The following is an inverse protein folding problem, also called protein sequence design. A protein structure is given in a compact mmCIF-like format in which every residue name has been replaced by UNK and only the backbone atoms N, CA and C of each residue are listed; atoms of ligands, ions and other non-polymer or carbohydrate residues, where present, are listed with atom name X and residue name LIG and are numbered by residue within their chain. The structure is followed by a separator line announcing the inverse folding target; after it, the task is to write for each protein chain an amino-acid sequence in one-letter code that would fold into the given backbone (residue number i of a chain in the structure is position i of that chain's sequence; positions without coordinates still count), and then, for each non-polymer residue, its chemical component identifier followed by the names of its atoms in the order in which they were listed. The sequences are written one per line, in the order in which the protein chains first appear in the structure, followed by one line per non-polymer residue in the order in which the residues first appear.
data_IF_831971107571
#
_entry.id   IF_831971107571
#
_cell.length_a   1.000
_cell.length_b   1.000
_cell.length_c   1.000
_cell.angle_alpha   90.00
_cell.angle_beta   90.00
_cell.angle_gamma   90.00
#
_symmetry.space_group_name_H-M   'P 1'
#
loop_
_entity.id
_entity.type
_entity.pdbx_description
1 polymer ?
2 polymer ?
3 branched ?
4 non-polymer ?
#
# COMPACT_ATOMS: atom_id res chain seq x y z
N UNK A 1 28.64 4.01 9.86
CA UNK A 1 28.57 2.80 10.67
C UNK A 1 27.41 2.86 11.67
N UNK A 2 26.96 4.08 11.99
CA UNK A 2 25.85 4.29 12.90
C UNK A 2 24.96 5.39 12.33
N UNK A 3 23.67 5.08 12.14
CA UNK A 3 22.71 6.00 11.54
C UNK A 3 22.54 7.22 12.44
N UNK A 4 23.17 8.35 12.05
CA UNK A 4 23.04 9.59 12.82
C UNK A 4 21.66 10.20 12.68
N UNK A 5 21.09 10.17 11.47
CA UNK A 5 19.78 10.75 11.20
C UNK A 5 18.75 9.63 11.08
N UNK A 6 17.77 9.63 12.00
CA UNK A 6 16.70 8.64 11.96
C UNK A 6 16.05 8.63 10.58
N UNK A 7 15.78 7.46 9.98
CA UNK A 7 15.25 7.42 8.62
C UNK A 7 13.92 8.13 8.50
N UNK A 8 13.66 8.65 7.30
CA UNK A 8 12.44 9.39 7.00
C UNK A 8 11.95 9.00 5.61
N UNK A 9 10.65 8.76 5.48
CA UNK A 9 10.06 8.32 4.23
C UNK A 9 8.82 9.12 3.88
N UNK A 10 8.63 9.33 2.58
CA UNK A 10 7.38 9.80 2.02
C UNK A 10 6.87 8.73 1.05
N UNK A 11 5.57 8.76 0.80
CA UNK A 11 4.92 7.76 -0.04
C UNK A 11 4.23 8.44 -1.21
N UNK A 12 4.42 7.88 -2.41
CA UNK A 12 3.63 8.35 -3.54
C UNK A 12 2.19 7.88 -3.47
N UNK A 13 1.88 6.98 -2.53
CA UNK A 13 0.55 6.51 -2.19
C UNK A 13 -0.09 5.71 -3.33
N UNK A 14 0.72 5.11 -4.19
CA UNK A 14 0.26 4.09 -5.12
C UNK A 14 1.18 2.89 -5.17
N UNK A 15 2.50 3.10 -5.18
CA UNK A 15 3.42 1.99 -5.39
C UNK A 15 4.75 2.15 -4.66
N UNK A 16 5.23 3.37 -4.49
CA UNK A 16 6.60 3.60 -4.02
C UNK A 16 6.59 4.45 -2.77
N UNK A 17 7.29 3.98 -1.73
CA UNK A 17 7.59 4.77 -0.55
C UNK A 17 9.10 4.95 -0.50
N UNK A 18 9.57 6.14 -0.84
CA UNK A 18 11.00 6.43 -0.90
C UNK A 18 11.50 6.89 0.46
N UNK A 19 12.62 6.33 0.90
CA UNK A 19 13.19 6.60 2.22
C UNK A 19 14.60 7.16 2.09
N UNK A 20 15.10 7.71 3.19
CA UNK A 20 16.48 8.17 3.28
C UNK A 20 16.88 8.24 4.75
N UNK A 21 18.18 8.14 4.98
CA UNK A 21 18.74 8.29 6.32
C UNK A 21 20.21 8.67 6.16
N UNK A 22 20.89 8.85 7.30
CA UNK A 22 22.27 9.30 7.31
C UNK A 22 23.02 8.59 8.43
N UNK A 23 24.11 7.91 8.07
CA UNK A 23 25.00 7.29 9.04
C UNK A 23 26.16 8.23 9.33
N UNK A 24 27.13 7.73 10.10
CA UNK A 24 28.35 8.48 10.36
C UNK A 24 29.46 7.92 9.48
N UNK A 25 30.07 8.78 8.67
CA UNK A 25 31.16 8.38 7.79
C UNK A 25 30.67 7.66 6.54
N UNK A 26 31.54 7.57 5.52
CA UNK A 26 31.15 6.94 4.25
C UNK A 26 30.67 5.50 4.40
N UNK A 27 29.56 5.19 3.73
CA UNK A 27 29.01 3.84 3.76
C UNK A 27 28.41 3.54 2.40
N UNK A 28 28.81 2.41 1.80
CA UNK A 28 28.15 1.93 0.57
C UNK A 28 26.93 1.15 1.00
N UNK A 29 25.79 1.84 1.09
CA UNK A 29 24.58 1.20 1.63
C UNK A 29 24.22 -0.03 0.81
N UNK A 30 24.53 0.00 -0.49
CA UNK A 30 24.14 -1.12 -1.36
C UNK A 30 24.94 -2.36 -1.03
N UNK A 31 26.21 -2.21 -0.65
CA UNK A 31 27.05 -3.36 -0.37
C UNK A 31 26.61 -4.10 0.90
N UNK A 32 26.06 -3.38 1.88
CA UNK A 32 25.94 -4.00 3.19
C UNK A 32 24.62 -3.69 3.88
N UNK A 33 24.25 -2.40 3.96
CA UNK A 33 23.00 -2.03 4.63
C UNK A 33 21.81 -2.76 4.02
N UNK A 34 21.02 -3.39 4.89
CA UNK A 34 19.87 -4.19 4.49
C UNK A 34 18.64 -3.62 5.18
N UNK A 35 17.69 -3.15 4.39
CA UNK A 35 16.44 -2.64 4.92
C UNK A 35 15.36 -3.70 4.73
N UNK A 36 14.60 -3.97 5.79
CA UNK A 36 13.55 -5.00 5.78
C UNK A 36 12.24 -4.34 6.18
N UNK A 37 11.28 -4.30 5.25
CA UNK A 37 10.00 -3.65 5.47
C UNK A 37 8.86 -4.65 5.27
N UNK A 38 7.98 -4.74 6.26
CA UNK A 38 6.80 -5.58 6.18
C UNK A 38 5.59 -4.82 6.71
N UNK A 39 4.44 -5.10 6.10
CA UNK A 39 3.18 -4.51 6.52
C UNK A 39 2.65 -5.26 7.75
N UNK A 40 1.47 -4.86 8.23
CA UNK A 40 0.98 -5.38 9.51
C UNK A 40 -0.28 -6.22 9.32
N UNK A 41 -0.12 -7.46 8.84
CA UNK A 41 -1.20 -8.42 8.81
C UNK A 41 -0.73 -9.71 9.49
N UNK A 42 -1.45 -10.81 9.20
CA UNK A 42 -1.24 -12.08 9.88
C UNK A 42 -0.33 -13.01 9.10
N UNK A 43 -0.48 -13.09 7.78
CA UNK A 43 0.47 -13.84 6.97
C UNK A 43 1.36 -12.84 6.22
N UNK A 44 1.91 -11.87 6.96
CA UNK A 44 2.75 -10.85 6.36
C UNK A 44 3.93 -11.49 5.62
N UNK A 45 4.41 -10.80 4.59
CA UNK A 45 5.51 -11.29 3.78
C UNK A 45 6.69 -10.34 3.90
N UNK A 46 7.88 -10.88 3.71
CA UNK A 46 9.13 -10.14 3.90
C UNK A 46 9.60 -9.53 2.59
N UNK A 47 9.85 -8.22 2.60
CA UNK A 47 10.39 -7.51 1.46
C UNK A 47 11.67 -6.80 1.87
N UNK A 48 12.71 -6.92 1.06
CA UNK A 48 14.00 -6.31 1.33
C UNK A 48 14.31 -5.25 0.29
N UNK A 49 14.61 -4.04 0.76
CA UNK A 49 14.98 -2.92 -0.10
C UNK A 49 16.49 -2.80 -0.20
N UNK A 50 17.00 -2.70 -1.41
CA UNK A 50 18.43 -2.49 -1.65
C UNK A 50 18.67 -0.99 -1.63
N UNK A 51 19.39 -0.47 -0.64
CA UNK A 51 19.56 0.99 -0.51
C UNK A 51 20.69 1.50 -1.40
N UNK A 52 20.84 2.83 -1.41
CA UNK A 52 21.85 3.49 -2.23
C UNK A 52 22.44 4.65 -1.42
N UNK A 53 23.49 5.25 -1.97
CA UNK A 53 24.27 6.26 -1.28
C UNK A 53 23.85 7.65 -1.79
N UNK A 54 23.04 8.36 -0.99
CA UNK A 54 22.65 9.71 -1.40
C UNK A 54 23.79 10.71 -1.23
N UNK A 55 24.49 10.63 -0.10
CA UNK A 55 25.66 11.44 0.14
C UNK A 55 26.79 10.57 0.68
N UNK A 56 27.90 11.22 1.02
CA UNK A 56 29.03 10.51 1.57
C UNK A 56 28.68 9.54 2.68
N UNK A 57 27.91 10.02 3.66
CA UNK A 57 27.56 9.23 4.83
C UNK A 57 26.08 8.89 4.91
N UNK A 58 25.25 9.40 4.01
CA UNK A 58 23.81 9.15 4.06
C UNK A 58 23.34 8.12 3.05
N UNK A 59 22.13 7.59 3.24
CA UNK A 59 21.62 6.51 2.44
C UNK A 59 20.17 6.78 2.03
N UNK A 60 19.69 6.02 1.04
CA UNK A 60 18.36 6.18 0.48
C UNK A 60 17.78 4.81 0.13
N UNK A 61 16.46 4.67 0.31
CA UNK A 61 15.74 3.43 0.06
C UNK A 61 14.44 3.73 -0.67
N UNK A 62 13.87 2.69 -1.30
CA UNK A 62 12.60 2.81 -2.03
C UNK A 62 11.76 1.56 -1.77
N UNK A 63 10.81 1.67 -0.84
CA UNK A 63 9.87 0.59 -0.60
C UNK A 63 8.82 0.53 -1.69
N UNK A 64 8.31 -0.68 -1.94
CA UNK A 64 7.35 -0.93 -3.02
C UNK A 64 6.04 -1.42 -2.40
N UNK A 65 5.03 -0.54 -2.38
CA UNK A 65 3.72 -0.84 -1.81
C UNK A 65 2.75 -1.11 -2.96
N UNK A 66 2.42 -2.38 -3.18
CA UNK A 66 1.58 -2.74 -4.32
C UNK A 66 0.23 -2.04 -4.28
N UNK A 67 -0.43 -2.06 -3.12
CA UNK A 67 -1.66 -1.31 -2.92
C UNK A 67 -1.76 -0.95 -1.45
N UNK A 68 -1.92 0.33 -1.15
CA UNK A 68 -1.83 0.84 0.20
C UNK A 68 -3.07 1.67 0.51
N UNK A 69 -3.59 1.51 1.73
CA UNK A 69 -4.79 2.23 2.17
C UNK A 69 -4.46 3.03 3.43
N UNK A 70 -5.48 3.62 4.04
CA UNK A 70 -5.29 4.51 5.18
C UNK A 70 -4.89 3.79 6.45
N UNK A 71 -4.96 2.46 6.49
CA UNK A 71 -4.69 1.70 7.70
C UNK A 71 -3.53 0.74 7.50
N UNK A 72 -2.51 1.17 6.77
CA UNK A 72 -1.30 0.39 6.54
C UNK A 72 -0.15 0.96 7.37
N UNK A 73 0.73 0.06 7.80
CA UNK A 73 1.72 0.34 8.84
C UNK A 73 2.86 -0.63 8.64
N UNK A 74 4.06 -0.12 8.37
CA UNK A 74 5.20 -0.95 7.99
C UNK A 74 6.24 -1.00 9.10
N UNK A 75 6.87 -2.16 9.25
CA UNK A 75 7.99 -2.35 10.17
C UNK A 75 9.28 -2.21 9.39
N UNK A 76 10.02 -1.13 9.65
CA UNK A 76 11.26 -0.83 8.92
C UNK A 76 12.44 -1.27 9.78
N UNK A 77 13.17 -2.28 9.31
CA UNK A 77 14.31 -2.84 10.02
C UNK A 77 15.56 -2.67 9.17
N UNK A 78 16.46 -1.78 9.59
CA UNK A 78 17.72 -1.58 8.90
C UNK A 78 18.78 -2.50 9.51
N UNK A 79 19.30 -3.43 8.71
CA UNK A 79 20.30 -4.38 9.16
C UNK A 79 21.71 -3.93 8.79
N UNK A 80 22.68 -4.48 9.52
CA UNK A 80 24.09 -4.42 9.17
C UNK A 80 24.59 -5.86 9.28
N UNK A 81 24.53 -6.59 8.17
CA UNK A 81 24.93 -7.98 8.13
C UNK A 81 24.16 -8.83 9.12
N UNK A 82 24.58 -8.81 10.39
CA UNK A 82 23.82 -9.41 11.47
C UNK A 82 23.73 -8.51 12.69
N UNK A 83 24.02 -7.21 12.53
CA UNK A 83 23.86 -6.23 13.60
C UNK A 83 22.67 -5.34 13.27
N UNK A 84 21.62 -5.42 14.07
CA UNK A 84 20.50 -4.51 13.94
C UNK A 84 20.93 -3.11 14.31
N UNK A 85 20.68 -2.15 13.42
CA UNK A 85 21.05 -0.76 13.68
C UNK A 85 19.86 0.11 14.04
N UNK A 86 18.65 -0.23 13.58
CA UNK A 86 17.49 0.61 13.84
C UNK A 86 16.22 -0.16 13.52
N UNK A 87 15.19 0.08 14.32
CA UNK A 87 13.88 -0.55 14.15
C UNK A 87 12.81 0.51 14.36
N UNK A 88 11.79 0.50 13.51
CA UNK A 88 10.76 1.50 13.60
C UNK A 88 9.49 1.13 12.87
N UNK A 89 8.68 2.16 12.59
CA UNK A 89 7.39 2.00 11.95
C UNK A 89 7.26 3.00 10.81
N UNK A 90 6.30 2.75 9.93
CA UNK A 90 6.00 3.68 8.84
C UNK A 90 4.54 3.56 8.44
N UNK A 91 3.85 4.70 8.44
CA UNK A 91 2.48 4.80 7.97
C UNK A 91 2.48 5.58 6.66
N UNK A 92 2.32 4.93 5.50
CA UNK A 92 2.42 5.65 4.22
C UNK A 92 1.40 6.75 4.03
N UNK A 93 0.33 6.76 4.82
CA UNK A 93 -0.82 7.62 4.54
C UNK A 93 -0.69 9.02 5.13
N UNK A 94 0.13 9.22 6.15
CA UNK A 94 0.30 10.56 6.71
C UNK A 94 1.43 11.34 6.07
N UNK A 95 2.37 10.66 5.42
CA UNK A 95 3.56 11.31 4.84
C UNK A 95 3.55 11.21 3.32
N UNK A 96 2.38 11.40 2.72
CA UNK A 96 2.23 11.19 1.28
C UNK A 96 2.97 12.28 0.51
N UNK A 97 3.65 11.88 -0.56
CA UNK A 97 4.23 12.79 -1.53
C UNK A 97 3.88 12.29 -2.92
N UNK A 98 2.97 12.96 -3.64
CA UNK A 98 2.49 12.41 -4.91
C UNK A 98 3.55 12.34 -6.00
N UNK A 99 3.14 11.89 -7.17
CA UNK A 99 4.02 11.65 -8.30
C UNK A 99 4.18 12.92 -9.14
N UNK A 100 5.16 12.91 -10.03
CA UNK A 100 5.20 14.12 -10.83
C UNK A 100 4.27 14.00 -12.02
N UNK A 101 3.57 15.08 -12.38
CA UNK A 101 2.81 15.07 -13.63
C UNK A 101 3.75 14.95 -14.83
N UNK A 102 3.18 14.59 -15.97
CA UNK A 102 3.99 14.40 -17.15
C UNK A 102 3.23 14.64 -18.45
N UNK A 103 3.85 14.29 -19.57
CA UNK A 103 3.23 14.41 -20.89
C UNK A 103 2.84 15.85 -21.21
N UNK A 104 3.61 16.80 -20.71
CA UNK A 104 3.27 18.22 -20.80
C UNK A 104 3.74 18.79 -22.14
N UNK A 105 2.77 19.24 -22.95
CA UNK A 105 3.06 19.90 -24.22
C UNK A 105 2.17 21.13 -24.31
N UNK A 106 2.08 21.70 -25.51
CA UNK A 106 1.37 22.96 -25.74
C UNK A 106 0.70 22.90 -27.11
N UNK A 107 -0.52 23.45 -27.19
CA UNK A 107 -1.18 23.67 -28.47
C UNK A 107 -1.20 25.15 -28.84
N UNK A 112 -4.95 33.90 -30.59
CA UNK A 112 -5.97 32.98 -30.06
C UNK A 112 -5.59 32.45 -28.68
N UNK A 113 -6.37 31.51 -28.17
CA UNK A 113 -6.10 30.92 -26.87
C UNK A 113 -4.94 29.94 -26.96
N UNK A 114 -4.20 29.82 -25.86
CA UNK A 114 -3.07 28.92 -25.78
C UNK A 114 -3.41 27.78 -24.83
N UNK A 115 -3.05 26.56 -25.23
CA UNK A 115 -3.46 25.35 -24.55
C UNK A 115 -2.26 24.64 -23.93
N UNK A 116 -2.36 24.38 -22.63
CA UNK A 116 -1.40 23.55 -21.91
C UNK A 116 -2.10 22.29 -21.44
N UNK A 117 -1.35 21.18 -21.37
CA UNK A 117 -1.95 19.93 -20.96
C UNK A 117 -0.87 19.01 -20.39
N UNK A 118 -1.28 18.12 -19.49
CA UNK A 118 -0.40 17.14 -18.89
C UNK A 118 -1.24 15.94 -18.48
N UNK A 119 -0.59 14.94 -17.89
CA UNK A 119 -1.27 13.74 -17.45
C UNK A 119 -1.50 13.78 -15.94
N UNK A 120 -2.55 13.12 -15.51
CA UNK A 120 -2.72 12.88 -14.08
C UNK A 120 -1.70 11.84 -13.63
N UNK A 121 -0.93 12.10 -12.59
CA UNK A 121 0.17 11.19 -12.23
C UNK A 121 -0.32 9.86 -11.68
N UNK A 122 -1.63 9.62 -11.72
CA UNK A 122 -2.23 8.44 -11.12
C UNK A 122 -3.48 8.09 -11.89
N UNK A 123 -3.92 6.84 -11.84
CA UNK A 123 -5.18 6.45 -12.49
C UNK A 123 -6.37 6.90 -11.65
N UNK A 124 -7.58 6.88 -12.23
CA UNK A 124 -8.74 7.41 -11.50
C UNK A 124 -9.09 6.66 -10.23
N UNK A 125 -8.92 5.34 -10.19
CA UNK A 125 -9.27 4.60 -8.99
C UNK A 125 -8.42 5.02 -7.80
N UNK A 126 -7.19 5.46 -8.05
CA UNK A 126 -6.34 5.97 -6.98
C UNK A 126 -6.99 7.16 -6.30
N UNK A 127 -6.84 7.22 -4.97
CA UNK A 127 -7.54 8.24 -4.19
C UNK A 127 -7.08 9.65 -4.52
N UNK A 128 -5.79 9.83 -4.85
CA UNK A 128 -5.27 11.17 -5.08
C UNK A 128 -5.90 11.84 -6.29
N UNK A 129 -6.51 11.05 -7.19
CA UNK A 129 -7.12 11.60 -8.40
C UNK A 129 -8.36 12.43 -8.10
N UNK A 130 -8.97 12.29 -6.92
CA UNK A 130 -10.24 12.93 -6.63
C UNK A 130 -10.10 14.30 -5.97
N UNK A 131 -8.98 14.56 -5.28
CA UNK A 131 -8.74 15.87 -4.69
C UNK A 131 -7.37 16.42 -5.07
N UNK A 132 -6.81 15.97 -6.19
CA UNK A 132 -5.60 16.56 -6.74
C UNK A 132 -5.84 18.03 -7.06
N UNK A 133 -4.81 18.85 -6.84
CA UNK A 133 -4.88 20.28 -7.15
C UNK A 133 -3.58 20.66 -7.85
N UNK A 134 -3.62 20.68 -9.18
CA UNK A 134 -2.44 21.02 -9.96
C UNK A 134 -2.07 22.48 -9.78
N UNK A 135 -0.78 22.77 -9.91
CA UNK A 135 -0.26 24.13 -9.95
C UNK A 135 0.74 24.20 -11.08
N UNK A 136 0.51 25.11 -12.04
CA UNK A 136 1.33 25.20 -13.24
C UNK A 136 2.08 26.52 -13.19
N UNK A 137 3.39 26.46 -13.34
CA UNK A 137 4.23 27.66 -13.35
C UNK A 137 4.58 28.00 -14.78
N UNK A 138 4.20 29.19 -15.22
CA UNK A 138 4.55 29.70 -16.55
C UNK A 138 5.51 30.86 -16.34
N UNK A 139 6.78 30.65 -16.68
CA UNK A 139 7.79 31.69 -16.67
C UNK A 139 8.34 31.85 -18.07
N UNK A 140 8.63 33.09 -18.46
CA UNK A 140 9.16 33.33 -19.79
C UNK A 140 10.62 32.91 -19.86
N UNK A 141 10.94 32.08 -20.86
CA UNK A 141 12.33 31.71 -21.08
C UNK A 141 13.15 32.93 -21.52
N UNK A 142 12.55 33.82 -22.30
CA UNK A 142 13.22 35.05 -22.69
C UNK A 142 13.25 36.05 -21.53
N UNK A 143 12.15 36.14 -20.77
CA UNK A 143 12.05 37.03 -19.61
C UNK A 143 11.96 36.21 -18.34
N UNK A 144 13.08 35.91 -17.68
CA UNK A 144 13.01 35.22 -16.38
C UNK A 144 12.23 35.98 -15.34
N UNK A 145 12.15 37.32 -15.46
CA UNK A 145 11.34 38.11 -14.54
C UNK A 145 9.85 37.78 -14.70
N UNK A 146 9.44 37.37 -15.89
CA UNK A 146 8.04 37.01 -16.13
C UNK A 146 7.79 35.60 -15.64
N UNK A 147 6.90 35.45 -14.66
CA UNK A 147 6.53 34.14 -14.14
C UNK A 147 5.15 34.24 -13.52
N UNK A 148 4.40 33.14 -13.61
CA UNK A 148 3.02 33.11 -13.13
C UNK A 148 2.69 31.70 -12.67
N UNK A 149 1.91 31.60 -11.58
CA UNK A 149 1.46 30.33 -11.04
C UNK A 149 -0.01 30.16 -11.37
N UNK A 150 -0.40 28.97 -11.84
CA UNK A 150 -1.76 28.68 -12.25
C UNK A 150 -2.29 27.51 -11.44
N UNK A 151 -3.31 27.76 -10.62
CA UNK A 151 -3.95 26.71 -9.84
C UNK A 151 -4.92 25.93 -10.72
N UNK A 152 -4.80 24.60 -10.69
CA UNK A 152 -5.68 23.71 -11.44
C UNK A 152 -6.16 22.62 -10.50
N UNK A 153 -7.29 22.02 -10.84
CA UNK A 153 -7.81 20.89 -10.08
C UNK A 153 -8.80 20.09 -10.92
N UNK A 154 -9.02 20.52 -12.16
CA UNK A 154 -9.93 19.83 -13.05
C UNK A 154 -9.49 18.39 -13.27
N UNK A 155 -10.47 17.50 -13.45
CA UNK A 155 -10.16 16.08 -13.63
C UNK A 155 -9.33 15.88 -14.89
N UNK A 156 -9.60 16.67 -15.92
CA UNK A 156 -8.73 16.70 -17.10
C UNK A 156 -7.53 17.58 -16.81
N UNK A 157 -6.32 17.02 -16.79
CA UNK A 157 -5.12 17.81 -16.43
C UNK A 157 -4.65 18.73 -17.57
N UNK A 158 -5.27 19.90 -17.67
CA UNK A 158 -4.98 20.83 -18.74
C UNK A 158 -5.32 22.24 -18.29
N UNK A 159 -4.83 23.22 -19.05
CA UNK A 159 -4.99 24.63 -18.73
C UNK A 159 -5.06 25.44 -20.02
N UNK A 160 -5.86 26.51 -19.99
CA UNK A 160 -6.02 27.39 -21.14
C UNK A 160 -5.80 28.84 -20.73
N UNK A 161 -5.05 29.57 -21.54
CA UNK A 161 -4.75 30.98 -21.29
C UNK A 161 -4.60 31.67 -22.65
N UNK A 162 -4.85 32.98 -22.67
CA UNK A 162 -4.76 33.75 -23.91
C UNK A 162 -4.28 35.16 -23.61
N UNK A 163 -3.21 35.29 -22.82
CA UNK A 163 -2.70 36.58 -22.38
C UNK A 163 -2.39 37.53 -23.53
N UNK A 169 4.58 37.72 -28.25
CA UNK A 169 5.84 38.31 -28.68
C UNK A 169 7.03 37.79 -27.90
N UNK A 170 6.81 37.49 -26.62
CA UNK A 170 7.85 36.96 -25.75
C UNK A 170 7.82 35.44 -25.91
N UNK A 171 8.76 34.74 -25.26
CA UNK A 171 8.80 33.29 -25.26
C UNK A 171 8.75 32.77 -23.83
N UNK A 172 7.78 31.90 -23.55
CA UNK A 172 7.50 31.43 -22.20
C UNK A 172 7.79 29.93 -22.07
N UNK A 173 8.00 29.50 -20.83
CA UNK A 173 8.12 28.09 -20.46
C UNK A 173 6.96 27.72 -19.54
N UNK A 174 6.88 26.44 -19.19
CA UNK A 174 5.82 25.96 -18.30
C UNK A 174 6.21 24.63 -17.68
N UNK A 175 5.79 24.43 -16.43
CA UNK A 175 6.01 23.19 -15.69
C UNK A 175 4.95 23.11 -14.61
N UNK A 176 4.46 21.90 -14.35
CA UNK A 176 3.32 21.70 -13.46
C UNK A 176 3.70 20.74 -12.33
N UNK A 177 3.20 21.04 -11.14
CA UNK A 177 3.26 20.15 -10.00
C UNK A 177 1.89 20.12 -9.33
N UNK A 178 1.57 18.99 -8.69
CA UNK A 178 0.25 18.79 -8.13
C UNK A 178 0.38 18.22 -6.73
N UNK A 179 -0.75 18.17 -6.03
CA UNK A 179 -0.78 17.53 -4.72
C UNK A 179 -2.21 17.29 -4.29
N UNK A 180 -2.45 16.12 -3.71
CA UNK A 180 -3.75 15.71 -3.23
C UNK A 180 -4.10 16.51 -1.99
N UNK A 181 -5.16 17.31 -2.06
CA UNK A 181 -5.40 18.30 -1.03
C UNK A 181 -5.86 17.62 0.26
N UNK A 182 -6.87 16.76 0.14
CA UNK A 182 -7.50 16.16 1.32
C UNK A 182 -6.56 15.26 2.10
N UNK A 183 -5.44 14.83 1.50
CA UNK A 183 -4.53 13.91 2.17
C UNK A 183 -3.32 14.58 2.79
N UNK A 184 -3.19 15.90 2.65
CA UNK A 184 -2.11 16.68 3.26
C UNK A 184 -0.74 16.12 2.85
N UNK A 185 -0.47 16.23 1.57
CA UNK A 185 0.73 15.68 0.96
C UNK A 185 1.77 16.77 0.74
N UNK A 186 3.01 16.34 0.49
CA UNK A 186 4.09 17.25 0.16
C UNK A 186 4.05 17.56 -1.34
N UNK A 187 4.16 18.84 -1.68
CA UNK A 187 4.09 19.30 -3.06
C UNK A 187 4.94 18.42 -3.97
N UNK A 188 4.29 17.80 -4.96
CA UNK A 188 5.00 16.90 -5.85
C UNK A 188 6.06 17.65 -6.66
N UNK A 189 6.96 16.88 -7.27
CA UNK A 189 7.98 17.48 -8.10
C UNK A 189 7.38 18.06 -9.37
N UNK A 190 7.88 19.23 -9.77
CA UNK A 190 7.35 19.91 -10.94
C UNK A 190 7.62 19.08 -12.18
N UNK A 191 6.62 19.02 -13.07
CA UNK A 191 6.77 18.29 -14.31
C UNK A 191 7.89 18.88 -15.15
N UNK A 192 8.38 18.12 -16.13
CA UNK A 192 9.39 18.67 -17.05
C UNK A 192 8.95 19.99 -17.65
N UNK A 193 9.91 20.88 -17.89
CA UNK A 193 9.63 22.24 -18.33
C UNK A 193 9.60 22.27 -19.85
N UNK A 194 8.39 22.38 -20.41
CA UNK A 194 8.25 22.58 -21.84
C UNK A 194 8.47 24.05 -22.20
N UNK A 195 8.72 24.30 -23.48
CA UNK A 195 9.08 25.63 -23.94
C UNK A 195 8.34 25.96 -25.22
N UNK A 196 8.09 27.24 -25.44
CA UNK A 196 7.42 27.76 -26.64
C UNK A 196 7.61 29.27 -26.67
N UNK A 197 6.90 29.95 -27.56
CA UNK A 197 6.91 31.41 -27.60
C UNK A 197 5.88 31.99 -26.63
N UNK B 1 -21.26 -3.41 18.63
CA UNK B 1 -20.61 -4.72 18.72
C UNK B 1 -21.05 -5.61 17.56
N UNK B 2 -20.11 -6.35 16.99
CA UNK B 2 -20.34 -7.12 15.76
C UNK B 2 -20.36 -8.60 16.09
N UNK B 3 -21.49 -9.25 15.82
CA UNK B 3 -21.57 -10.70 15.91
C UNK B 3 -20.89 -11.35 14.72
N UNK B 4 -20.38 -12.57 14.94
CA UNK B 4 -19.83 -13.40 13.87
C UNK B 4 -20.41 -14.80 14.00
N UNK B 5 -21.04 -15.29 12.94
CA UNK B 5 -21.67 -16.60 12.95
C UNK B 5 -21.18 -17.36 11.72
N UNK B 6 -20.34 -18.38 11.95
CA UNK B 6 -19.85 -19.24 10.89
C UNK B 6 -20.88 -20.30 10.52
N UNK B 7 -20.62 -20.99 9.42
CA UNK B 7 -21.52 -22.03 8.91
C UNK B 7 -20.78 -22.77 7.81
N UNK B 8 -21.48 -23.73 7.20
CA UNK B 8 -20.94 -24.41 6.04
C UNK B 8 -19.87 -25.45 6.32
N UNK B 9 -19.54 -25.70 7.59
CA UNK B 9 -18.58 -26.72 7.93
C UNK B 9 -19.13 -28.12 7.79
N UNK B 10 -18.57 -29.08 8.52
CA UNK B 10 -19.10 -30.44 8.48
C UNK B 10 -18.14 -31.50 8.00
N UNK B 11 -18.68 -32.68 7.70
CA UNK B 11 -17.87 -33.83 7.32
C UNK B 11 -17.58 -33.78 5.83
N UNK B 12 -16.31 -33.94 5.47
CA UNK B 12 -15.86 -33.90 4.08
C UNK B 12 -14.95 -35.09 3.82
N UNK B 13 -15.16 -35.77 2.70
CA UNK B 13 -14.26 -36.84 2.30
C UNK B 13 -12.95 -36.24 1.83
N UNK B 14 -11.79 -36.78 2.22
CA UNK B 14 -10.52 -36.14 1.89
C UNK B 14 -10.27 -36.14 0.40
N UNK B 15 -9.51 -35.14 -0.06
CA UNK B 15 -9.39 -34.84 -1.46
C UNK B 15 -10.57 -34.12 -2.05
N UNK B 16 -11.67 -33.98 -1.30
CA UNK B 16 -12.84 -33.29 -1.77
C UNK B 16 -12.73 -31.79 -1.63
N UNK B 17 -13.87 -31.14 -1.44
CA UNK B 17 -13.91 -29.69 -1.31
C UNK B 17 -14.86 -29.31 -0.18
N UNK B 18 -14.75 -28.04 0.24
CA UNK B 18 -15.57 -27.52 1.33
C UNK B 18 -15.51 -26.00 1.38
N UNK B 19 -16.67 -25.35 1.23
CA UNK B 19 -16.75 -23.89 1.22
C UNK B 19 -17.34 -23.41 2.54
N UNK B 20 -16.56 -22.64 3.28
CA UNK B 20 -16.99 -22.12 4.57
C UNK B 20 -17.62 -20.74 4.41
N UNK B 21 -18.52 -20.40 5.31
CA UNK B 21 -19.24 -19.13 5.27
C UNK B 21 -19.41 -18.61 6.69
N UNK B 22 -19.08 -17.33 6.89
CA UNK B 22 -19.23 -16.69 8.19
C UNK B 22 -19.67 -15.25 7.96
N UNK B 23 -20.92 -14.96 8.30
CA UNK B 23 -21.46 -13.62 8.07
C UNK B 23 -21.07 -12.68 9.19
N UNK B 24 -20.80 -11.43 8.82
CA UNK B 24 -20.55 -10.35 9.76
C UNK B 24 -21.60 -9.27 9.58
N UNK B 25 -22.05 -8.69 10.69
CA UNK B 25 -23.09 -7.66 10.62
C UNK B 25 -22.60 -6.43 9.88
N UNK B 26 -21.29 -6.18 9.87
CA UNK B 26 -20.73 -5.07 9.15
C UNK B 26 -19.41 -5.45 8.51
N UNK B 27 -18.91 -4.56 7.65
CA UNK B 27 -17.66 -4.81 6.95
C UNK B 27 -16.47 -4.38 7.82
N UNK B 28 -15.29 -4.89 7.46
CA UNK B 28 -14.11 -4.72 8.31
C UNK B 28 -12.86 -4.55 7.45
N UNK B 29 -11.85 -3.95 8.07
CA UNK B 29 -10.53 -3.82 7.44
C UNK B 29 -9.86 -5.19 7.33
N UNK B 30 -9.64 -5.83 8.46
CA UNK B 30 -8.99 -7.13 8.52
C UNK B 30 -10.06 -8.22 8.62
N UNK B 31 -9.94 -9.25 7.79
CA UNK B 31 -10.79 -10.42 7.88
C UNK B 31 -9.92 -11.64 7.65
N UNK B 32 -9.97 -12.60 8.58
CA UNK B 32 -9.14 -13.78 8.47
C UNK B 32 -9.84 -14.97 9.11
N UNK B 33 -9.37 -16.16 8.75
CA UNK B 33 -9.87 -17.41 9.31
C UNK B 33 -8.81 -18.00 10.24
N UNK B 34 -9.27 -18.81 11.20
CA UNK B 34 -8.38 -19.38 12.21
C UNK B 34 -8.80 -20.82 12.47
N UNK B 35 -7.96 -21.78 12.07
CA UNK B 35 -8.21 -23.19 12.32
C UNK B 35 -7.56 -23.62 13.62
N UNK B 36 -8.32 -24.34 14.44
CA UNK B 36 -7.88 -24.77 15.77
C UNK B 36 -8.27 -26.23 15.95
N UNK B 37 -7.27 -27.10 16.21
CA UNK B 37 -7.50 -28.55 16.25
C UNK B 37 -7.30 -29.12 17.65
N UNK B 38 -7.71 -30.40 17.91
CA UNK B 38 -7.46 -31.00 19.24
C UNK B 38 -6.02 -30.88 19.71
N UNK B 39 -5.79 -30.07 20.73
CA UNK B 39 -4.45 -29.80 21.22
C UNK B 39 -3.65 -28.84 20.37
N UNK B 40 -4.17 -28.39 19.24
CA UNK B 40 -3.46 -27.49 18.33
C UNK B 40 -4.13 -26.12 18.39
N UNK B 41 -3.33 -25.09 18.67
CA UNK B 41 -3.85 -23.75 18.85
C UNK B 41 -4.27 -23.15 17.51
N UNK B 42 -5.13 -22.14 17.58
CA UNK B 42 -5.74 -21.57 16.38
C UNK B 42 -4.69 -20.88 15.51
N UNK B 43 -4.48 -21.41 14.31
CA UNK B 43 -3.49 -20.87 13.40
C UNK B 43 -4.16 -20.05 12.31
N UNK B 44 -3.46 -19.04 11.83
CA UNK B 44 -3.96 -18.17 10.77
C UNK B 44 -3.89 -18.91 9.45
N UNK B 45 -5.06 -19.28 8.91
CA UNK B 45 -5.12 -20.03 7.65
C UNK B 45 -5.16 -19.10 6.45
N UNK B 46 -6.00 -18.07 6.50
CA UNK B 46 -6.19 -17.19 5.36
C UNK B 46 -6.63 -15.82 5.84
N UNK B 47 -6.10 -14.77 5.22
CA UNK B 47 -6.39 -13.39 5.57
C UNK B 47 -6.66 -12.58 4.31
N UNK B 48 -7.27 -11.41 4.48
CA UNK B 48 -7.59 -10.55 3.36
C UNK B 48 -7.51 -9.10 3.80
N UNK B 49 -7.01 -8.25 2.90
CA UNK B 49 -6.77 -6.83 3.15
C UNK B 49 -8.08 -6.08 3.41
N UNK B 50 -7.96 -4.78 3.69
CA UNK B 50 -9.08 -3.86 3.81
C UNK B 50 -9.78 -3.69 2.48
N UNK B 51 -9.13 -2.93 1.59
CA UNK B 51 -9.56 -2.83 0.22
C UNK B 51 -9.24 -4.09 -0.56
N UNK B 52 -8.91 -5.17 0.13
CA UNK B 52 -8.63 -6.43 -0.54
C UNK B 52 -7.43 -6.35 -1.46
N UNK B 53 -7.57 -6.96 -2.65
CA UNK B 53 -6.52 -6.98 -3.67
C UNK B 53 -5.21 -7.55 -3.14
N UNK B 54 -5.31 -8.39 -2.09
CA UNK B 54 -4.14 -9.02 -1.50
C UNK B 54 -4.58 -10.13 -0.54
N UNK B 55 -4.36 -11.38 -0.92
CA UNK B 55 -4.75 -12.53 -0.12
C UNK B 55 -3.53 -13.11 0.59
N UNK B 56 -3.73 -13.57 1.82
CA UNK B 56 -2.65 -14.08 2.66
C UNK B 56 -3.07 -15.45 3.19
N UNK B 57 -2.33 -16.49 2.81
CA UNK B 57 -2.64 -17.85 3.22
C UNK B 57 -1.48 -18.45 4.00
N UNK B 58 -1.79 -19.46 4.81
CA UNK B 58 -0.77 -20.21 5.52
C UNK B 58 -0.06 -21.16 4.56
N UNK B 59 1.23 -21.40 4.83
CA UNK B 59 2.02 -22.28 3.97
C UNK B 59 1.37 -23.64 3.82
N UNK B 60 0.69 -24.12 4.86
CA UNK B 60 0.01 -25.40 4.78
C UNK B 60 -1.17 -25.39 3.84
N UNK B 61 -1.71 -24.22 3.51
CA UNK B 61 -2.96 -24.11 2.76
C UNK B 61 -2.79 -23.28 1.49
N UNK B 62 -1.59 -22.80 1.20
CA UNK B 62 -1.39 -21.92 0.04
C UNK B 62 -1.63 -22.69 -1.25
N UNK B 63 -2.27 -22.03 -2.22
CA UNK B 63 -2.75 -22.69 -3.41
C UNK B 63 -3.89 -23.66 -3.20
N UNK B 64 -4.16 -24.02 -1.95
CA UNK B 64 -5.25 -24.96 -1.63
C UNK B 64 -6.51 -24.18 -1.28
N UNK B 65 -6.45 -23.45 -0.17
CA UNK B 65 -7.61 -22.71 0.34
C UNK B 65 -7.64 -21.31 -0.26
N UNK B 66 -8.84 -20.75 -0.34
CA UNK B 66 -9.05 -19.40 -0.83
C UNK B 66 -10.01 -18.66 0.07
N UNK B 67 -9.65 -17.44 0.45
CA UNK B 67 -10.47 -16.60 1.33
C UNK B 67 -11.09 -15.50 0.49
N UNK B 68 -12.35 -15.18 0.77
CA UNK B 68 -13.09 -14.21 -0.02
C UNK B 68 -14.29 -13.71 0.80
N UNK B 69 -15.01 -12.75 0.22
CA UNK B 69 -16.21 -12.18 0.81
C UNK B 69 -17.11 -11.69 -0.30
N UNK B 70 -18.42 -11.84 -0.12
CA UNK B 70 -19.39 -11.48 -1.14
C UNK B 70 -19.65 -9.97 -1.16
N UNK B 71 -20.44 -9.54 -2.13
CA UNK B 71 -20.81 -8.14 -2.26
C UNK B 71 -22.04 -7.83 -1.41
N UNK B 72 -22.35 -6.55 -1.30
CA UNK B 72 -23.40 -6.05 -0.42
C UNK B 72 -23.11 -6.49 1.01
N UNK B 73 -23.92 -7.43 1.52
CA UNK B 73 -23.63 -8.02 2.82
C UNK B 73 -22.28 -8.71 2.77
N UNK B 74 -21.49 -8.54 3.83
CA UNK B 74 -20.14 -9.07 3.88
C UNK B 74 -20.13 -10.38 4.66
N UNK B 75 -19.50 -11.40 4.08
CA UNK B 75 -19.49 -12.74 4.65
C UNK B 75 -18.14 -13.38 4.33
N UNK B 76 -17.33 -13.62 5.36
CA UNK B 76 -16.02 -14.22 5.16
C UNK B 76 -16.17 -15.65 4.64
N UNK B 77 -15.42 -15.97 3.59
CA UNK B 77 -15.42 -17.30 3.00
C UNK B 77 -14.05 -17.93 3.16
N UNK B 78 -14.02 -19.23 3.46
CA UNK B 78 -12.79 -20.03 3.46
C UNK B 78 -13.02 -21.24 2.56
N UNK B 79 -12.93 -21.01 1.25
CA UNK B 79 -13.12 -22.09 0.30
C UNK B 79 -11.92 -23.04 0.39
N UNK B 80 -12.19 -24.34 0.43
CA UNK B 80 -11.15 -25.34 0.64
C UNK B 80 -11.36 -26.52 -0.29
N UNK B 81 -10.30 -26.93 -0.99
CA UNK B 81 -10.27 -28.16 -1.77
C UNK B 81 -9.19 -29.08 -1.26
N UNK B 82 -9.24 -30.33 -1.74
CA UNK B 82 -8.22 -31.35 -1.44
C UNK B 82 -7.90 -31.40 0.05
N UNK B 83 -8.95 -31.27 0.86
CA UNK B 83 -8.78 -31.13 2.30
C UNK B 83 -8.05 -32.34 2.87
N UNK B 84 -6.90 -32.09 3.47
CA UNK B 84 -6.11 -33.15 4.09
C UNK B 84 -6.67 -33.50 5.47
N UNK B 85 -6.42 -34.74 5.89
CA UNK B 85 -6.97 -35.22 7.16
C UNK B 85 -6.49 -34.38 8.34
N UNK B 86 -5.27 -33.83 8.25
CA UNK B 86 -4.73 -33.01 9.34
C UNK B 86 -5.31 -31.60 9.37
N UNK B 87 -6.26 -31.29 8.51
CA UNK B 87 -6.99 -30.02 8.59
C UNK B 87 -8.17 -30.07 9.54
N UNK B 88 -8.51 -31.25 10.06
CA UNK B 88 -9.65 -31.46 10.95
C UNK B 88 -9.58 -30.52 12.13
N UNK B 89 -10.51 -29.56 12.20
CA UNK B 89 -10.48 -28.54 13.23
C UNK B 89 -11.74 -27.68 13.12
N UNK B 90 -12.06 -27.00 14.22
CA UNK B 90 -13.06 -25.93 14.21
C UNK B 90 -12.37 -24.65 13.71
N UNK B 91 -12.66 -24.29 12.47
CA UNK B 91 -12.18 -23.04 11.91
C UNK B 91 -13.03 -21.89 12.41
N UNK B 92 -12.39 -20.80 12.80
CA UNK B 92 -13.09 -19.61 13.24
C UNK B 92 -12.82 -18.47 12.26
N UNK B 93 -13.88 -17.75 11.90
CA UNK B 93 -13.75 -16.53 11.11
C UNK B 93 -13.68 -15.35 12.05
N UNK B 94 -12.63 -14.53 11.89
CA UNK B 94 -12.37 -13.40 12.78
C UNK B 94 -12.13 -12.15 11.96
N UNK B 95 -12.54 -11.01 12.50
CA UNK B 95 -12.47 -9.74 11.80
C UNK B 95 -11.64 -8.75 12.62
N UNK B 96 -11.16 -7.71 11.94
CA UNK B 96 -10.35 -6.71 12.58
C UNK B 96 -10.29 -5.43 11.78
N UNK B 97 -9.83 -4.37 12.44
CA UNK B 97 -9.62 -3.08 11.81
C UNK B 97 -8.17 -2.63 11.88
N UNK B 98 -7.29 -3.44 12.47
CA UNK B 98 -5.87 -3.10 12.58
C UNK B 98 -5.08 -4.38 12.81
N UNK B 99 -3.90 -4.45 12.20
CA UNK B 99 -3.00 -5.58 12.38
C UNK B 99 -3.64 -6.93 12.15
N UNK B 100 -3.71 -7.74 13.20
CA UNK B 100 -4.40 -9.02 13.14
C UNK B 100 -5.90 -8.80 13.24
N UNK B 101 -6.66 -9.53 12.41
CA UNK B 101 -8.12 -9.43 12.48
C UNK B 101 -8.63 -10.01 13.79
N UNK B 102 -8.33 -9.34 14.90
CA UNK B 102 -8.69 -9.80 16.23
C UNK B 102 -9.67 -8.86 16.91
N UNK B 103 -10.55 -8.22 16.14
CA UNK B 103 -11.58 -7.39 16.74
C UNK B 103 -12.73 -8.23 17.28
N UNK B 104 -13.17 -9.24 16.52
CA UNK B 104 -14.20 -10.16 16.95
C UNK B 104 -13.83 -11.56 16.48
N UNK B 105 -14.60 -12.55 16.95
CA UNK B 105 -14.35 -13.94 16.58
C UNK B 105 -15.67 -14.68 16.38
N UNK B 106 -16.57 -14.59 17.34
CA UNK B 106 -17.86 -15.25 17.22
C UNK B 106 -17.81 -16.77 17.11
N UNK B 107 -16.93 -17.41 17.87
CA UNK B 107 -16.85 -18.88 17.95
C UNK B 107 -16.45 -19.41 16.57
N UNK B 108 -17.03 -20.53 16.13
CA UNK B 108 -16.67 -21.08 14.84
C UNK B 108 -17.48 -22.32 14.51
N UNK B 109 -17.03 -23.02 13.47
CA UNK B 109 -17.67 -24.24 13.02
C UNK B 109 -16.61 -25.31 12.76
N UNK B 110 -16.94 -26.56 13.06
CA UNK B 110 -15.96 -27.65 13.04
C UNK B 110 -15.86 -28.25 11.64
N UNK B 111 -14.63 -28.40 11.16
CA UNK B 111 -14.34 -29.08 9.92
C UNK B 111 -13.68 -30.41 10.27
N UNK B 112 -14.26 -31.50 9.81
CA UNK B 112 -13.73 -32.84 10.07
C UNK B 112 -13.50 -33.53 8.73
N UNK B 113 -12.24 -33.64 8.33
CA UNK B 113 -11.89 -34.38 7.12
C UNK B 113 -11.85 -35.85 7.48
N UNK B 114 -12.83 -36.61 6.99
CA UNK B 114 -12.98 -38.00 7.36
C UNK B 114 -11.81 -38.84 6.85
N UNK B 115 -11.80 -40.11 7.26
CA UNK B 115 -10.79 -41.05 6.81
C UNK B 115 -11.19 -41.68 5.48
#
# INVERSE_FOLDING_TARGET
MKVLQEPTCVSDYMSISTCEWKMNGPTNCSTELRLLYQLVFLLSEAHTCIPENNGGAGCVCHLLMDDVVSADNYTLDLWAGQQLLWKGSFKPSEHVKPRAPGNLTVHTNVSDTLLLTWSNPYPPDNYLYNHLTYAVNIWSENDPADFRIYNVTYLEPSLRIAASTLKSGISYRARVRAWAQAYNTTWSEWSPSTKWHNSYREPFEQHHHHHHHA
QVQLVESGGGLVQPGGSLRLSCAASGDFYCMAWFRQAPGKEREAVAAIRSGGRSTYYADSVKGRFTISRDNSKNTLYLQMNSLKAEDTAVYYCAVGVDGNCRNYWGQGTLVTVSSESHHHHHHA
#
